data_IF_144678155172
#
_entry.id   IF_144678155172
#
_cell.length_a   1.000
_cell.length_b   1.000
_cell.length_c   1.000
_cell.angle_alpha   90.00
_cell.angle_beta   90.00
_cell.angle_gamma   90.00
#
_symmetry.space_group_name_H-M   'P 1'
#
loop_
_entity.id
_entity.type
_entity.pdbx_description
1 polymer ?
#
# COMPACT_ATOMS: atom_id res chain seq x y z
N UNK A 1 71.75 -6.59 -7.20
CA UNK A 1 70.36 -5.68 -6.26
C UNK A 1 69.51 -5.96 -7.59
N UNK A 2 68.38 -6.57 -7.23
CA UNK A 2 66.67 -6.79 -8.06
C UNK A 2 65.91 -6.43 -7.56
N UNK A 3 65.01 -5.17 -7.40
CA UNK A 3 63.80 -4.71 -6.95
C UNK A 3 62.63 -5.45 -7.21
N UNK A 4 62.14 -6.10 -5.77
CA UNK A 4 61.13 -6.61 -6.55
C UNK A 4 59.97 -5.95 -6.42
N UNK A 5 58.84 -5.97 -7.32
CA UNK A 5 58.05 -4.86 -7.78
C UNK A 5 56.85 -5.60 -7.12
N UNK A 6 55.90 -4.76 -5.96
CA UNK A 6 54.65 -5.16 -5.60
C UNK A 6 53.21 -5.40 -6.53
N UNK A 7 53.03 -5.96 -6.43
CA UNK A 7 52.06 -6.40 -7.56
C UNK A 7 50.65 -5.56 -6.14
N UNK A 8 49.79 -4.55 -6.52
CA UNK A 8 48.64 -3.91 -6.23
C UNK A 8 47.51 -5.00 -6.11
N UNK A 9 46.82 -5.91 -5.23
CA UNK A 9 45.50 -6.75 -5.58
C UNK A 9 44.81 -6.18 -5.80
N UNK A 10 44.01 -5.73 -6.64
CA UNK A 10 42.74 -5.14 -6.96
C UNK A 10 41.60 -5.44 -6.35
N UNK A 11 40.51 -5.17 -5.52
CA UNK A 11 39.50 -5.75 -4.81
C UNK A 11 38.60 -5.36 -5.35
N UNK A 12 37.74 -5.87 -6.47
CA UNK A 12 36.51 -5.92 -7.05
C UNK A 12 35.37 -5.48 -6.00
N UNK A 13 35.03 -4.43 -5.68
CA UNK A 13 33.88 -4.49 -5.08
C UNK A 13 32.37 -5.03 -5.50
N UNK A 14 32.00 -5.79 -5.37
CA UNK A 14 30.55 -6.06 -6.25
C UNK A 14 29.48 -5.22 -5.51
N UNK A 15 29.05 -4.24 -5.95
CA UNK A 15 28.03 -3.29 -5.68
C UNK A 15 26.69 -4.34 -5.79
N UNK A 16 25.97 -4.52 -5.12
CA UNK A 16 24.59 -4.87 -4.56
C UNK A 16 23.59 -4.01 -5.39
N UNK A 17 22.98 -4.67 -6.41
CA UNK A 17 22.18 -3.76 -7.35
C UNK A 17 20.66 -4.20 -5.96
N UNK A 18 20.31 -2.74 -5.23
CA UNK A 18 19.06 -2.87 -4.46
C UNK A 18 18.22 -2.81 -5.83
N UNK A 19 17.21 -3.95 -5.94
CA UNK A 19 15.97 -3.49 -6.76
C UNK A 19 15.46 -2.54 -6.58
N UNK A 20 15.22 -1.54 -7.28
CA UNK A 20 13.97 -0.75 -7.64
C UNK A 20 12.89 -0.89 -7.89
N UNK A 21 12.20 -1.40 -6.77
CA UNK A 21 10.98 -1.60 -7.11
C UNK A 21 10.18 -0.82 -7.48
N UNK A 22 9.78 -0.31 -9.21
CA UNK A 22 9.09 0.82 -9.82
C UNK A 22 7.23 0.11 -9.18
N UNK A 23 6.84 1.41 -8.96
CA UNK A 23 5.05 1.32 -8.54
C UNK A 23 4.81 0.11 -9.20
N UNK A 24 3.70 -0.83 -8.93
CA UNK A 24 2.77 -1.58 -9.67
C UNK A 24 1.87 -1.52 -11.08
N UNK A 25 2.18 -1.31 -12.05
CA UNK A 25 2.18 -0.82 -12.98
C UNK A 25 0.28 -1.20 -13.21
N UNK A 26 0.17 -2.61 -12.94
CA UNK A 26 -0.87 -3.72 -12.76
C UNK A 26 -1.84 -3.22 -12.46
N UNK A 27 -1.62 -2.15 -10.89
CA UNK A 27 -2.43 -1.93 -10.12
C UNK A 27 -2.76 -0.36 -10.06
N UNK A 28 -2.78 0.23 -11.33
CA UNK A 28 -2.40 1.50 -12.09
C UNK A 28 -4.25 1.93 -12.30
N UNK A 29 -4.85 2.50 -11.62
CA UNK A 29 -6.22 3.52 -11.55
C UNK A 29 -6.07 4.08 -12.86
N UNK A 30 -6.50 3.45 -14.61
CA UNK A 30 -6.63 4.70 -15.47
C UNK A 30 -7.87 5.02 -15.53
N UNK A 31 -8.85 4.29 -15.29
CA UNK A 31 -10.35 5.56 -15.15
C UNK A 31 -11.43 4.60 -13.85
N UNK A 32 -11.54 5.41 -13.38
CA UNK A 32 -13.10 5.36 -12.00
C UNK A 32 -14.04 5.37 -12.91
N UNK A 33 -15.24 4.31 -12.40
CA UNK A 33 -16.59 3.96 -13.34
C UNK A 33 -17.34 5.65 -12.86
N UNK A 34 -17.84 6.69 -13.70
CA UNK A 34 -18.81 7.66 -13.06
C UNK A 34 -17.60 8.90 -12.96
N UNK A 35 -16.62 8.72 -12.70
CA UNK A 35 -15.29 10.16 -12.65
C UNK A 35 -14.79 10.09 -14.00
N UNK A 36 -14.03 9.20 -14.28
CA UNK A 36 -13.32 9.17 -15.54
C UNK A 36 -11.43 8.80 -14.50
N UNK A 37 -10.93 9.63 -15.51
CA UNK A 37 -9.35 9.95 -14.84
C UNK A 37 -8.82 10.65 -13.55
N UNK A 38 -8.28 9.88 -12.56
CA UNK A 38 -7.92 10.42 -11.47
C UNK A 38 -7.71 11.60 -10.96
N UNK A 39 -7.54 11.97 -10.23
CA UNK A 39 -6.84 13.40 -10.24
C UNK A 39 -5.09 13.42 -9.69
N UNK A 40 -5.21 12.30 -9.05
CA UNK A 40 -3.96 11.88 -9.02
C UNK A 40 -3.37 10.58 -9.22
N UNK A 41 -2.33 10.23 -10.29
CA UNK A 41 -1.89 8.60 -10.06
C UNK A 41 -2.53 7.86 -8.72
N UNK A 42 -3.36 6.90 -9.25
CA UNK A 42 -3.52 6.22 -7.74
C UNK A 42 -3.27 4.65 -8.24
N UNK A 43 -3.55 3.68 -7.77
CA UNK A 43 -3.00 2.17 -7.44
C UNK A 43 -3.79 1.18 -6.52
N UNK A 44 -4.74 0.66 -6.91
CA UNK A 44 -5.51 -0.36 -5.78
C UNK A 44 -5.47 -1.59 -6.39
N UNK A 45 -4.54 -2.45 -5.34
CA UNK A 45 -4.62 -4.02 -5.40
C UNK A 45 -4.19 -4.64 -4.13
N UNK A 46 -3.21 -5.95 -4.25
CA UNK A 46 -3.45 -6.55 -2.84
C UNK A 46 -1.63 -6.96 -2.59
N UNK A 47 -1.63 -6.46 -1.20
CA UNK A 47 -0.39 -6.91 -0.45
C UNK A 47 -0.82 -8.04 0.19
N UNK A 48 0.22 -9.08 -0.21
CA UNK A 48 0.70 -10.27 0.46
C UNK A 48 0.68 -10.05 1.95
N UNK A 49 0.06 -10.79 2.90
CA UNK A 49 -0.15 -10.87 4.32
C UNK A 49 -0.17 -12.13 5.10
N UNK A 50 0.21 -13.45 3.96
CA UNK A 50 0.18 -14.59 4.36
C UNK A 50 1.28 -15.17 5.59
N UNK A 51 2.59 -14.42 5.80
CA UNK A 51 3.56 -14.49 6.17
C UNK A 51 3.28 -14.20 8.12
N UNK A 52 2.17 -13.08 7.79
CA UNK A 52 1.92 -12.61 9.18
C UNK A 52 0.39 -13.02 9.65
N UNK A 53 -0.22 -13.86 8.30
CA UNK A 53 -1.38 -14.52 9.11
C UNK A 53 -1.32 -16.05 9.76
N UNK A 54 -2.09 -16.11 10.88
CA UNK A 54 -2.56 -17.72 10.81
C UNK A 54 -2.94 -18.29 10.17
N UNK A 55 -1.92 -18.60 9.59
CA UNK A 55 -2.49 -19.85 8.38
C UNK A 55 -2.85 -21.42 8.73
N UNK A 56 -2.91 -21.83 9.68
CA UNK A 56 -3.58 -22.46 10.63
C UNK A 56 -4.82 -22.61 10.40
N UNK A 57 -5.29 -21.51 10.88
CA UNK A 57 -7.07 -21.34 11.26
C UNK A 57 -7.21 -20.55 9.51
N UNK A 58 -6.65 -19.47 9.37
CA UNK A 58 -6.88 -18.87 7.74
C UNK A 58 -6.91 -19.61 6.07
N UNK A 59 -6.09 -20.68 6.01
CA UNK A 59 -5.57 -21.27 5.70
C UNK A 59 -4.28 -20.74 4.59
N UNK A 60 -3.91 -20.94 3.59
CA UNK A 60 -2.95 -21.27 3.45
C UNK A 60 -2.21 -19.37 2.36
N UNK A 61 -3.51 -18.93 2.33
CA UNK A 61 -3.05 -17.58 1.36
C UNK A 61 -3.97 -16.32 2.40
N UNK A 62 -3.42 -15.58 2.80
CA UNK A 62 -4.07 -14.10 3.34
C UNK A 62 -3.51 -12.98 2.58
N UNK A 63 -4.79 -12.16 1.97
CA UNK A 63 -4.37 -11.36 0.63
C UNK A 63 -5.10 -9.54 1.78
N UNK A 64 -4.38 -8.86 1.85
CA UNK A 64 -4.82 -7.11 2.18
C UNK A 64 -4.57 -6.37 0.75
N UNK A 65 -6.18 -5.89 1.01
CA UNK A 65 -6.67 -4.96 -0.16
C UNK A 65 -6.01 -3.70 -0.01
N UNK A 66 -5.24 -2.99 -1.03
CA UNK A 66 -4.96 -1.16 -0.36
C UNK A 66 -5.66 -0.62 -1.91
N UNK A 67 -5.68 0.88 -1.45
CA UNK A 67 -5.83 1.46 -2.40
C UNK A 67 -5.20 2.73 -1.93
N UNK A 68 -3.48 3.44 -2.77
CA UNK A 68 -2.84 4.73 -2.88
C UNK A 68 -3.03 5.12 -3.28
N UNK A 69 -3.28 7.00 -3.33
CA UNK A 69 -3.33 8.08 -3.94
C UNK A 69 -1.71 8.64 -3.72
N UNK A 70 -1.37 9.03 -4.87
CA UNK A 70 -0.04 9.93 -4.92
C UNK A 70 -0.44 10.98 -4.72
N UNK A 71 0.62 12.24 -3.88
CA UNK A 71 0.79 13.47 -3.70
C UNK A 71 0.35 14.07 -4.61
N UNK A 72 -0.50 15.38 -4.81
CA UNK A 72 -0.94 15.98 -5.67
C UNK A 72 -0.27 17.65 -5.45
N UNK A 73 0.43 17.85 -4.73
CA UNK A 73 0.79 19.31 -4.33
C UNK A 73 2.33 19.39 -4.98
N UNK A 74 2.58 21.00 -5.93
CA UNK A 74 3.04 21.26 -6.57
C UNK A 74 4.56 21.64 -6.05
N UNK A 75 4.23 21.81 -4.86
CA UNK A 75 5.69 22.48 -4.08
C UNK A 75 6.31 22.06 -3.56
N UNK A 76 6.50 20.86 -4.03
CA UNK A 76 7.51 19.91 -2.79
C UNK A 76 8.20 19.56 -3.92
N UNK A 77 9.47 20.01 -3.71
CA UNK A 77 11.09 19.54 -4.66
C UNK A 77 11.58 18.45 -4.06
N UNK A 78 11.28 17.00 -4.18
CA UNK A 78 11.85 15.79 -4.09
C UNK A 78 13.79 15.78 -4.08
N UNK A 79 13.85 16.71 -5.03
CA UNK A 79 15.79 16.41 -4.58
C UNK A 79 16.35 17.64 -3.89
N UNK A 80 15.36 18.08 -3.09
CA UNK A 80 15.62 19.00 -2.13
C UNK A 80 15.50 18.35 -0.61
N UNK A 81 14.14 17.49 -0.69
CA UNK A 81 13.12 16.99 0.76
C UNK A 81 13.13 15.41 1.08
N UNK A 82 14.02 14.90 -0.43
CA UNK A 82 13.82 13.33 -0.97
C UNK A 82 12.25 12.96 -0.71
N UNK A 83 12.08 11.48 -1.49
CA UNK A 83 10.96 11.00 -1.80
C UNK A 83 9.98 11.94 -0.46
N UNK A 84 8.41 11.53 -0.99
CA UNK A 84 7.09 12.07 -0.48
C UNK A 84 7.15 11.28 1.00
N UNK A 85 6.49 11.33 1.61
CA UNK A 85 5.94 10.58 2.50
C UNK A 85 5.31 9.94 2.28
N UNK A 86 4.99 8.63 2.68
CA UNK A 86 3.76 7.95 2.62
C UNK A 86 3.30 7.79 3.87
N UNK A 87 1.62 8.27 4.18
CA UNK A 87 0.87 7.67 5.34
C UNK A 87 -0.19 6.90 5.24
N UNK A 88 0.20 5.93 6.18
CA UNK A 88 -0.66 4.74 5.82
C UNK A 88 -2.38 5.03 7.16
N UNK A 89 -3.50 4.98 5.99
CA UNK A 89 -4.67 5.26 6.78
C UNK A 89 -5.57 4.17 7.46
N UNK A 90 -6.23 3.87 8.76
CA UNK A 90 -6.54 2.95 9.07
C UNK A 90 -7.91 2.97 9.56
N UNK A 91 -8.96 2.70 9.10
CA UNK A 91 -10.21 3.03 10.00
C UNK A 91 -10.42 1.82 10.56
N UNK A 92 -10.83 1.90 12.12
CA UNK A 92 -11.28 1.09 13.02
C UNK A 92 -12.71 -0.06 13.20
N UNK A 93 -13.42 -0.26 14.51
CA UNK A 93 -14.45 -0.87 14.52
C UNK A 93 -14.19 -1.98 16.17
N UNK A 94 -13.53 -3.32 15.75
CA UNK A 94 -12.67 -3.67 14.48
C UNK A 94 -13.93 -3.68 13.33
N UNK A 95 -13.14 -4.22 12.18
CA UNK A 95 -13.79 -4.65 10.78
C UNK A 95 -14.58 -3.59 10.21
N UNK A 96 -13.81 -2.40 10.26
CA UNK A 96 -14.88 -1.32 9.38
C UNK A 96 -13.55 -0.95 7.99
N UNK A 97 -13.77 -1.03 6.54
CA UNK A 97 -13.36 -0.45 5.78
C UNK A 97 -12.32 0.60 6.09
N UNK A 98 -11.37 0.84 6.03
CA UNK A 98 -10.39 1.95 5.43
C UNK A 98 -10.84 2.77 4.38
N UNK A 99 -11.28 2.41 3.44
CA UNK A 99 -11.90 2.99 1.78
C UNK A 99 -13.33 3.85 2.55
N UNK A 100 -13.74 3.69 3.71
CA UNK A 100 -15.08 4.35 4.47
C UNK A 100 -14.14 6.04 4.26
N UNK A 101 -13.17 5.77 5.25
CA UNK A 101 -12.69 7.13 5.75
C UNK A 101 -12.02 7.49 4.51
N UNK A 102 -11.14 6.75 3.73
CA UNK A 102 -10.60 7.23 2.52
C UNK A 102 -11.73 7.97 1.35
N UNK A 103 -12.67 7.24 1.04
CA UNK A 103 -14.15 8.20 0.53
C UNK A 103 -14.68 9.19 1.11
N UNK A 104 -14.65 9.42 2.12
CA UNK A 104 -15.60 10.58 3.00
C UNK A 104 -14.80 11.20 4.19
N UNK A 105 -13.88 10.76 4.38
CA UNK A 105 -12.73 11.54 5.11
C UNK A 105 -11.60 12.35 4.61
N UNK A 106 -10.84 11.94 4.09
CA UNK A 106 -8.93 11.67 3.99
C UNK A 106 -8.86 12.24 2.61
N UNK A 107 -9.30 11.10 2.02
CA UNK A 107 -8.83 10.93 0.79
C UNK A 107 -9.00 12.08 -0.91
N UNK A 108 -8.48 11.62 -1.37
CA UNK A 108 -8.38 12.64 -2.87
C UNK A 108 -9.71 12.88 -3.40
N UNK A 109 -10.46 11.78 -3.28
CA UNK A 109 -12.20 11.64 -3.61
C UNK A 109 -12.92 11.66 -2.55
N UNK A 110 -14.51 11.94 -2.88
CA UNK A 110 -15.44 11.82 -1.84
C UNK A 110 -16.74 11.05 -2.48
N UNK A 111 -16.90 10.30 -2.13
CA UNK A 111 -18.74 9.49 -2.33
C UNK A 111 -19.70 10.94 -1.98
N UNK A 112 -20.26 11.06 -3.12
CA UNK A 112 -20.81 12.22 -3.52
C UNK A 112 -22.84 11.55 -3.15
N UNK A 113 -23.94 12.79 -2.87
CA UNK A 113 -25.12 11.76 -2.55
C UNK A 113 -25.34 11.25 -3.19
N UNK A 114 -25.40 10.71 -4.48
CA UNK A 114 -26.11 9.67 -5.67
C UNK A 114 -25.03 9.00 -6.08
N UNK A 115 -24.25 8.73 -4.91
CA UNK A 115 -23.14 7.34 -5.52
C UNK A 115 -22.05 7.81 -6.15
N UNK A 116 -22.24 8.88 -6.77
CA UNK A 116 -20.40 8.95 -7.78
C UNK A 116 -19.51 9.73 -6.62
N UNK A 117 -18.60 9.87 -7.50
CA UNK A 117 -17.06 10.84 -7.35
C UNK A 117 -17.27 12.39 -7.34
N UNK A 118 -16.53 13.22 -6.51
CA UNK A 118 -16.61 14.18 -6.28
C UNK A 118 -14.81 14.39 -5.84
N UNK A 119 -14.60 15.63 -6.13
CA UNK A 119 -12.94 16.18 -5.65
C UNK A 119 -12.87 16.45 -4.27
N UNK A 120 -12.14 16.07 -3.30
CA UNK A 120 -12.04 16.49 -1.93
C UNK A 120 -10.89 17.57 -2.01
N UNK A 121 -11.36 19.19 -1.72
CA UNK A 121 -10.84 20.26 -1.60
C UNK A 121 -9.67 20.05 -0.55
N UNK A 122 -10.23 19.29 0.27
CA UNK A 122 -9.52 19.39 1.65
C UNK A 122 -8.08 17.67 1.75
N UNK A 123 -7.99 17.27 0.63
CA UNK A 123 -7.72 15.99 0.55
C UNK A 123 -6.12 15.90 1.16
N UNK A 124 -5.86 14.83 1.61
CA UNK A 124 -4.37 14.63 2.62
C UNK A 124 -3.47 14.77 1.79
N UNK A 125 -3.30 14.03 -0.01
CA UNK A 125 -2.22 14.35 -0.84
C UNK A 125 -2.22 15.61 -1.15
N UNK A 126 -2.89 16.78 -0.89
CA UNK A 126 -2.47 18.15 -1.17
C UNK A 126 -1.24 18.58 -0.06
N UNK A 127 -1.46 18.20 1.11
CA UNK A 127 -0.39 18.05 2.05
C UNK A 127 1.07 17.55 1.35
N UNK A 128 1.61 17.13 0.17
CA UNK A 128 2.61 16.64 0.01
C UNK A 128 2.86 14.76 0.56
N UNK A 129 1.85 14.35 0.53
CA UNK A 129 1.77 12.83 0.90
C UNK A 129 1.36 11.96 -0.09
N UNK A 130 2.10 11.08 -0.02
CA UNK A 130 1.11 9.93 -0.57
C UNK A 130 0.09 9.34 0.66
N UNK A 131 -0.76 8.75 0.29
CA UNK A 131 -1.98 8.46 0.89
C UNK A 131 -2.27 6.64 0.67
N UNK A 132 -2.23 6.25 1.45
CA UNK A 132 -2.93 4.64 1.64
C UNK A 132 -3.47 4.37 2.47
N UNK A 133 -4.76 3.80 1.83
CA UNK A 133 -5.99 3.13 3.15
C UNK A 133 -5.17 1.51 2.85
N UNK A 134 -5.47 1.00 3.79
CA UNK A 134 -5.54 -0.96 3.77
C UNK A 134 -6.52 -0.97 4.20
N UNK A 135 -7.48 -2.47 3.93
CA UNK A 135 -8.64 -2.94 4.96
C UNK A 135 -8.31 -4.29 5.67
N UNK A 136 -8.17 -3.82 6.71
CA UNK A 136 -7.56 -4.93 7.66
C UNK A 136 -8.50 -4.77 9.02
N UNK A 137 -9.01 -5.77 9.45
CA UNK A 137 -8.20 -7.05 9.24
C UNK A 137 -8.60 -8.25 8.04
N UNK A 138 -8.36 -9.58 7.64
CA UNK A 138 -8.39 -10.37 6.88
C UNK A 138 -10.18 -10.70 6.88
N UNK A 139 -10.92 -10.52 5.44
CA UNK A 139 -12.22 -10.51 4.89
C UNK A 139 -12.75 -8.83 5.57
N UNK A 140 -12.12 -7.59 6.01
CA UNK A 140 -12.57 -6.39 5.79
C UNK A 140 -12.61 -5.88 4.26
N UNK A 141 -13.83 -5.92 3.53
CA UNK A 141 -13.93 -5.03 2.51
C UNK A 141 -13.79 -6.20 1.02
N UNK A 142 -12.61 -5.48 0.60
CA UNK A 142 -11.94 -6.50 -0.51
C UNK A 142 -10.70 -7.52 -0.09
N UNK A 143 -10.58 -7.16 1.22
CA UNK A 143 -9.16 -8.14 1.61
C UNK A 143 -9.98 -9.89 2.00
N UNK A 144 -9.01 -10.52 1.83
CA UNK A 144 -9.30 -12.18 2.22
C UNK A 144 -8.69 -13.15 2.83
N UNK A 145 -9.04 -13.88 2.96
CA UNK A 145 -8.09 -15.55 3.74
C UNK A 145 -8.68 -16.48 2.51
N UNK A 146 -8.03 -17.66 2.82
CA UNK A 146 -8.22 -19.18 1.97
C UNK A 146 -9.31 -19.30 2.82
N UNK A 147 -10.03 -19.42 3.73
CA UNK A 147 -10.76 -19.71 5.13
C UNK A 147 -11.94 -19.39 4.51
N UNK A 148 -12.20 -18.05 3.91
CA UNK A 148 -13.48 -17.38 3.45
C UNK A 148 -13.34 -17.67 2.11
N UNK A 149 -12.37 -17.78 1.17
CA UNK A 149 -12.74 -17.78 -0.01
C UNK A 149 -13.13 -19.97 -0.44
N UNK A 150 -12.42 -20.48 0.19
CA UNK A 150 -12.27 -21.97 -0.23
C UNK A 150 -13.51 -22.70 0.55
N UNK A 151 -13.73 -22.20 2.15
CA UNK A 151 -14.69 -22.66 2.82
C UNK A 151 -15.65 -22.66 3.45
N UNK A 152 -16.18 -20.34 2.44
CA UNK A 152 -17.36 -19.88 2.86
C UNK A 152 -17.28 -19.42 4.36
N UNK A 153 -16.13 -19.59 5.60
CA UNK A 153 -16.14 -19.42 6.53
C UNK A 153 -15.66 -18.02 6.77
N UNK A 154 -15.70 -17.15 8.32
CA UNK A 154 -15.31 -16.00 8.50
C UNK A 154 -14.05 -16.21 8.42
N UNK A 155 -12.69 -15.16 8.05
CA UNK A 155 -11.50 -15.36 8.66
C UNK A 155 -11.30 -14.51 10.38
N UNK A 156 -10.07 -15.58 10.64
CA UNK A 156 -10.49 -15.50 12.06
C UNK A 156 -9.27 -14.37 12.58
N UNK A 157 -9.77 -13.53 13.12
CA UNK A 157 -8.99 -12.27 13.22
C UNK A 157 -8.56 -12.16 14.88
N UNK A 158 -7.29 -11.91 15.65
CA UNK A 158 -6.66 -11.39 16.50
C UNK A 158 -6.25 -9.91 16.13
N UNK A 159 -5.87 -8.90 18.01
CA UNK A 159 -5.31 -8.16 17.78
C UNK A 159 -3.79 -8.76 17.03
N UNK A 160 -3.01 -9.71 17.76
CA UNK A 160 -1.89 -9.88 17.23
C UNK A 160 -2.09 -10.72 15.68
N UNK A 161 -2.58 -11.08 15.50
CA UNK A 161 -2.14 -11.44 13.93
C UNK A 161 -2.94 -10.00 12.90
N UNK A 162 -3.81 -9.40 13.58
CA UNK A 162 -4.08 -8.64 12.77
C UNK A 162 -3.24 -7.34 12.47
N UNK A 163 -2.08 -7.17 13.58
CA UNK A 163 -0.42 -6.74 13.68
C UNK A 163 0.25 -7.18 12.74
N UNK A 164 0.28 -8.00 13.10
CA UNK A 164 1.23 -9.21 12.16
C UNK A 164 1.51 -9.31 10.74
N UNK A 165 -0.26 -9.58 10.19
CA UNK A 165 -0.72 -9.46 9.02
C UNK A 165 -0.69 -8.03 8.05
N UNK A 166 -0.95 -7.03 8.96
CA UNK A 166 -0.71 -5.64 8.13
C UNK A 166 0.50 -5.62 8.14
N UNK A 167 1.51 -5.64 9.12
CA UNK A 167 2.78 -5.62 9.27
C UNK A 167 3.49 -6.28 7.78
N UNK A 168 3.09 -7.81 8.09
CA UNK A 168 3.55 -8.46 6.89
C UNK A 168 3.35 -7.93 5.09
N UNK A 169 2.47 -7.62 4.92
CA UNK A 169 1.82 -6.53 3.79
C UNK A 169 3.11 -5.33 3.53
N UNK A 170 3.37 -4.76 4.64
CA UNK A 170 3.64 -3.68 4.11
C UNK A 170 5.32 -3.45 4.28
N UNK A 171 5.71 -4.58 4.23
CA UNK A 171 7.39 -4.66 4.29
C UNK A 171 8.16 -5.68 3.75
#
# INVERSE_FOLDING_TARGET
MPLFSRGLLSALALAALSAISAAPLEDLIDELPGYGRPPTPMFSGYLDATDGCDTTVNGPVCKIHYWLAMADGSDFDEKTNGPRPTVLWLNGGPGSSSLLGWLQEVGPLLLNATGGLMENPWAWTKANVNLMAIEAPMGVGFSYCSRQVDEGKPCLNSDTNTATASRAALV
#
